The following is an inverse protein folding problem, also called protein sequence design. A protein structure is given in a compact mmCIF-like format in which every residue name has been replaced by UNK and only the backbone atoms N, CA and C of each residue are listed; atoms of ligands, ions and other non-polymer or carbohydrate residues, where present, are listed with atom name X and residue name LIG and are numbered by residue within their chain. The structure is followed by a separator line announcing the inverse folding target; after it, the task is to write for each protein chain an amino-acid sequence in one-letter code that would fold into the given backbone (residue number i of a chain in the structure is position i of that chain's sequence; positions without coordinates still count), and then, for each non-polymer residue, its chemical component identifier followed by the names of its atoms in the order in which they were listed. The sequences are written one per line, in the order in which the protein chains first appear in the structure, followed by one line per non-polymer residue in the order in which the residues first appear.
data_IF_470628117187
#
_entry.id   IF_470628117187
#
_cell.length_a   1.000
_cell.length_b   1.000
_cell.length_c   1.000
_cell.angle_alpha   90.00
_cell.angle_beta   90.00
_cell.angle_gamma   90.00
#
_symmetry.space_group_name_H-M   'P 1'
#
loop_
_entity.id
_entity.type
_entity.pdbx_description
1 polymer ?
#
# COMPACT_ATOMS: atom_id res chain seq x y z
N UNK A 1 -18.71 6.17 -8.77
CA UNK A 1 -17.32 6.21 -8.71
C UNK A 1 -16.73 7.05 -7.81
N UNK A 2 -17.19 8.69 -8.15
CA UNK A 2 -16.78 9.76 -7.32
C UNK A 2 -17.35 10.03 -6.37
N UNK A 3 -18.96 9.55 -6.14
CA UNK A 3 -19.17 10.22 -4.85
C UNK A 3 -18.78 8.97 -3.45
N UNK A 4 -18.63 7.98 -3.99
CA UNK A 4 -18.13 6.95 -3.02
C UNK A 4 -16.71 7.38 -2.78
N UNK A 5 -15.71 7.58 -3.72
CA UNK A 5 -14.25 7.69 -3.15
C UNK A 5 -14.53 9.15 -2.08
N UNK A 6 -15.76 10.09 -2.74
CA UNK A 6 -15.46 11.07 -1.57
C UNK A 6 -15.69 10.70 -0.02
N UNK A 7 -16.81 9.81 -0.25
CA UNK A 7 -17.32 9.64 1.33
C UNK A 7 -16.30 8.65 1.99
N UNK A 8 -15.38 7.75 1.09
CA UNK A 8 -14.22 6.89 1.94
C UNK A 8 -13.22 7.74 2.50
N UNK A 9 -13.57 8.61 1.51
CA UNK A 9 -11.83 9.69 2.03
C UNK A 9 -12.27 10.87 3.41
N UNK A 10 -13.84 11.33 3.19
CA UNK A 10 -14.05 11.96 4.31
C UNK A 10 -14.07 11.12 5.18
N UNK A 11 -14.57 10.30 5.41
CA UNK A 11 -14.86 9.21 6.26
C UNK A 11 -13.15 8.85 7.46
N UNK A 12 -12.10 8.39 6.67
CA UNK A 12 -11.20 8.22 6.88
C UNK A 12 -10.35 9.78 7.36
N UNK A 13 -10.51 10.65 6.77
CA UNK A 13 -9.79 11.96 6.96
C UNK A 13 -10.18 12.71 8.07
N UNK A 14 -11.83 12.51 8.54
CA UNK A 14 -12.80 12.68 10.08
C UNK A 14 -11.93 11.77 11.23
N UNK A 15 -12.15 10.54 10.66
CA UNK A 15 -11.69 9.41 11.51
C UNK A 15 -10.14 9.96 12.10
N UNK A 16 -9.19 9.62 10.88
CA UNK A 16 -7.40 10.30 11.36
C UNK A 16 -7.61 11.37 12.02
N UNK A 17 -8.39 12.66 11.60
CA UNK A 17 -8.10 14.03 12.58
C UNK A 17 -8.97 13.70 14.19
N UNK A 18 -9.76 13.56 14.13
CA UNK A 18 -10.88 14.22 15.15
C UNK A 18 -10.06 12.78 16.41
N UNK A 19 -10.09 11.53 16.34
CA UNK A 19 -9.46 10.53 17.06
C UNK A 19 -8.90 11.35 18.22
N UNK A 20 -7.51 11.86 17.77
CA UNK A 20 -6.63 11.99 18.49
C UNK A 20 -6.73 13.20 19.57
N UNK A 21 -7.91 13.87 18.93
CA UNK A 21 -8.14 15.07 19.76
C UNK A 21 -8.98 14.51 21.32
N UNK A 22 -9.51 13.63 21.25
CA UNK A 22 -10.38 12.90 22.45
C UNK A 22 -9.94 12.12 23.26
N UNK A 23 -10.40 12.26 24.58
CA UNK A 23 -10.26 11.52 25.58
C UNK A 23 -10.87 9.58 25.29
N UNK A 24 -10.07 9.04 24.99
CA UNK A 24 -10.05 7.22 25.22
C UNK A 24 -11.46 7.13 25.72
N UNK A 25 -11.84 7.47 26.75
CA UNK A 25 -13.22 7.06 27.27
C UNK A 25 -14.76 8.14 26.70
N UNK A 26 -14.12 8.59 25.44
CA UNK A 26 -15.44 9.70 24.48
C UNK A 26 -15.91 8.76 23.74
N UNK A 27 -17.57 8.57 23.89
CA UNK A 27 -17.81 7.60 22.89
C UNK A 27 -17.68 7.91 21.70
N UNK A 28 -17.27 8.76 21.13
CA UNK A 28 -16.23 9.05 19.69
C UNK A 28 -15.91 7.88 19.27
N UNK A 29 -15.15 7.22 19.86
CA UNK A 29 -14.35 6.11 19.93
C UNK A 29 -15.01 4.96 19.27
N UNK A 30 -16.38 4.69 19.49
CA UNK A 30 -17.27 3.71 18.81
C UNK A 30 -18.08 4.18 17.73
N UNK A 31 -17.71 5.08 16.95
CA UNK A 31 -17.99 5.49 15.49
C UNK A 31 -16.57 5.16 14.17
N UNK A 32 -15.73 5.00 15.54
CA UNK A 32 -14.26 4.52 14.38
C UNK A 32 -13.40 3.35 14.80
N UNK A 33 -12.63 2.73 14.05
CA UNK A 33 -11.41 1.74 14.29
C UNK A 33 -10.71 2.03 15.07
N UNK A 34 -10.15 1.27 16.01
CA UNK A 34 -8.93 1.63 17.00
C UNK A 34 -8.06 2.58 16.32
N UNK A 35 -7.27 3.57 16.76
CA UNK A 35 -6.48 4.62 16.33
C UNK A 35 -5.51 3.80 15.47
N UNK A 36 -4.75 2.80 16.04
CA UNK A 36 -3.44 2.20 15.38
C UNK A 36 -3.71 1.77 13.94
N UNK A 37 -5.35 1.26 13.59
CA UNK A 37 -5.53 1.69 11.90
C UNK A 37 -5.39 2.83 11.17
N UNK A 38 -5.46 3.68 11.82
CA UNK A 38 -5.16 5.20 10.94
C UNK A 38 -4.24 4.95 10.09
N UNK A 39 -2.97 4.75 10.80
CA UNK A 39 -1.78 4.90 10.89
C UNK A 39 -0.94 3.47 10.03
N UNK A 40 -1.28 2.13 10.31
CA UNK A 40 -1.26 1.23 10.10
C UNK A 40 -1.84 0.90 8.51
N UNK A 41 -2.73 1.13 8.05
CA UNK A 41 -3.43 0.98 6.25
C UNK A 41 -3.24 2.06 5.77
N UNK A 42 -2.14 3.40 5.86
CA UNK A 42 -1.17 3.69 4.69
C UNK A 42 0.36 3.15 5.07
N UNK A 43 0.36 3.14 5.94
CA UNK A 43 1.74 1.89 6.06
C UNK A 43 1.81 0.64 5.30
N UNK A 44 0.40 0.03 5.39
CA UNK A 44 0.68 -1.32 5.07
C UNK A 44 0.76 -1.41 3.71
N UNK A 45 -0.52 -0.06 2.89
CA UNK A 45 -0.54 -0.24 1.23
C UNK A 45 0.65 -0.12 0.96
N UNK A 46 1.93 0.83 1.51
CA UNK A 46 3.31 2.01 1.11
C UNK A 46 3.66 0.21 1.02
N UNK A 47 3.89 -0.50 2.08
CA UNK A 47 5.33 -1.90 1.77
C UNK A 47 4.13 -2.55 1.15
N UNK A 48 2.97 -2.73 0.85
CA UNK A 48 2.38 -3.87 -0.53
C UNK A 48 2.88 -3.31 -1.94
N UNK A 49 2.78 -1.67 -1.78
CA UNK A 49 3.02 -1.01 -3.54
C UNK A 49 4.59 -1.20 -3.88
N UNK A 50 5.60 -0.87 -2.87
CA UNK A 50 7.06 -1.18 -2.83
C UNK A 50 7.25 -2.44 -3.15
N UNK A 51 7.05 -3.11 -2.44
CA UNK A 51 7.16 -5.02 -2.43
C UNK A 51 6.77 -5.41 -3.78
N UNK A 52 5.43 -4.88 -4.37
CA UNK A 52 5.00 -5.36 -5.73
C UNK A 52 6.07 -4.32 -7.18
N UNK A 53 5.75 -3.18 -6.99
CA UNK A 53 7.44 -2.92 -7.79
C UNK A 53 8.46 -3.56 -7.54
N UNK A 54 9.29 -3.53 -6.26
CA UNK A 54 10.14 -4.52 -6.45
C UNK A 54 10.47 -5.55 -6.95
N UNK A 55 9.62 -6.43 -6.66
CA UNK A 55 8.92 -7.84 -7.23
C UNK A 55 9.34 -7.77 -8.95
N UNK A 56 8.35 -6.59 -9.38
CA UNK A 56 7.99 -6.42 -10.79
C UNK A 56 9.53 -6.32 -11.56
N UNK A 57 10.37 -5.30 -10.99
CA UNK A 57 11.32 -4.88 -11.70
C UNK A 57 12.49 -5.90 -11.05
N UNK A 58 12.40 -6.30 -10.23
CA UNK A 58 13.21 -7.45 -10.30
C UNK A 58 13.09 -9.24 -11.19
N UNK A 59 11.94 -9.60 -11.61
CA UNK A 59 11.33 -10.42 -12.60
C UNK A 59 11.86 -9.80 -13.95
N UNK A 60 11.64 -8.60 -13.89
CA UNK A 60 12.21 -8.16 -15.20
C UNK A 60 13.68 -7.97 -15.61
N UNK A 61 14.61 -8.02 -14.50
CA UNK A 61 16.09 -8.14 -14.89
C UNK A 61 16.13 -9.48 -14.91
N UNK A 62 16.00 -10.28 -14.12
CA UNK A 62 16.27 -11.76 -14.19
C UNK A 62 15.77 -12.20 -15.50
N UNK A 63 14.80 -12.22 -16.15
CA UNK A 63 13.81 -12.45 -17.41
C UNK A 63 15.18 -11.97 -18.27
N UNK A 64 15.58 -10.57 -18.05
CA UNK A 64 16.31 -10.09 -19.21
C UNK A 64 17.57 -10.98 -19.13
N UNK A 65 18.02 -11.43 -18.04
CA UNK A 65 19.11 -11.60 -17.74
C UNK A 65 19.52 -13.15 -18.60
N UNK A 66 18.69 -14.16 -18.38
CA UNK A 66 18.10 -15.46 -18.65
C UNK A 66 18.35 -15.48 -20.91
N UNK A 67 17.80 -14.16 -21.01
CA UNK A 67 17.30 -14.03 -22.06
C UNK A 67 18.66 -13.53 -23.00
N UNK A 68 19.63 -12.85 -22.31
CA UNK A 68 21.12 -12.49 -22.78
C UNK A 68 21.85 -13.70 -22.59
N UNK A 69 21.92 -14.53 -21.62
CA UNK A 69 22.67 -15.99 -20.93
C UNK A 69 22.32 -16.75 -22.46
N UNK A 70 20.89 -16.75 -22.69
CA UNK A 70 20.48 -17.97 -23.72
C UNK A 70 20.68 -17.55 -25.07
N UNK A 71 20.87 -16.32 -25.33
CA UNK A 71 21.74 -15.70 -26.61
C UNK A 71 23.08 -15.91 -27.01
N UNK A 72 23.99 -15.50 -25.96
CA UNK A 72 25.77 -16.20 -25.91
C UNK A 72 25.19 -17.58 -26.28
N UNK A 73 25.07 -18.35 -25.81
CA UNK A 73 24.74 -19.93 -26.11
C UNK A 73 24.58 -20.63 -27.10
N UNK A 74 23.48 -19.56 -27.84
CA UNK A 74 23.27 -19.59 -29.00
C UNK A 74 24.33 -19.54 -30.12
N UNK A 75 24.90 -18.46 -30.06
CA UNK A 75 25.90 -18.07 -30.68
C UNK A 75 27.34 -18.85 -30.80
N UNK A 76 27.75 -19.14 -28.97
CA UNK A 76 28.71 -19.77 -29.24
C UNK A 76 28.35 -21.71 -29.58
N UNK A 77 27.32 -22.30 -29.64
CA UNK A 77 27.04 -23.50 -30.50
C UNK A 77 27.21 -23.07 -32.15
#
# INVERSE_FOLDING_TARGET
MMATAATIFAYYTTWAILVPFFAASSPIHAWFPPREWAVRLPAFILVVGLSAIGAFVGSTIIKENQKRAQKVKLRAA
#
